data_IF_446670121578
#
_entry.id   IF_446670121578
#
_cell.length_a   1.000
_cell.length_b   1.000
_cell.length_c   1.000
_cell.angle_alpha   90.00
_cell.angle_beta   90.00
_cell.angle_gamma   90.00
#
_symmetry.space_group_name_H-M   'P 1'
#
loop_
_entity.id
_entity.type
_entity.pdbx_description
1 polymer ?
#
# COMPACT_ATOMS: atom_id res chain seq x y z
N UNK A 1 -17.41 12.01 -7.18
CA UNK A 1 -17.73 10.92 -7.01
C UNK A 1 -17.62 9.93 -8.64
N UNK A 2 -16.98 8.33 -8.29
CA UNK A 2 -16.67 8.18 -9.60
C UNK A 2 -18.10 7.00 -10.29
N UNK A 3 -18.57 7.16 -10.94
CA UNK A 3 -19.60 5.83 -11.04
C UNK A 3 -19.05 4.83 -12.56
N UNK A 4 -19.26 3.71 -12.17
CA UNK A 4 -19.41 2.56 -13.25
C UNK A 4 -20.50 1.97 -13.44
N UNK A 5 -21.36 1.66 -14.83
CA UNK A 5 -22.26 0.08 -14.73
C UNK A 5 -21.09 -0.90 -15.02
N UNK A 6 -21.72 -2.37 -14.16
CA UNK A 6 -21.22 -3.17 -13.83
C UNK A 6 -22.25 -3.99 -14.08
N UNK A 7 -22.63 -5.21 -15.44
CA UNK A 7 -23.25 -6.07 -15.53
C UNK A 7 -22.79 -7.70 -14.96
N UNK A 8 -23.54 -8.25 -13.85
CA UNK A 8 -23.79 -9.34 -13.49
C UNK A 8 -24.93 -10.14 -13.49
N UNK A 9 -25.06 -11.29 -12.92
CA UNK A 9 -25.79 -12.24 -13.26
C UNK A 9 -26.52 -12.27 -11.24
N UNK A 10 -27.62 -11.73 -11.47
CA UNK A 10 -28.64 -11.92 -10.06
C UNK A 10 -28.44 -13.45 -9.72
N UNK A 11 -27.77 -13.75 -8.45
CA UNK A 11 -27.98 -14.87 -7.62
C UNK A 11 -29.16 -15.40 -7.40
N UNK A 12 -30.47 -14.56 -6.93
CA UNK A 12 -31.51 -15.05 -7.00
C UNK A 12 -32.49 -15.48 -7.44
N UNK A 13 -32.32 -14.33 -9.14
CA UNK A 13 -33.29 -14.91 -9.97
C UNK A 13 -32.72 -15.57 -11.10
N UNK A 14 -31.34 -15.49 -11.49
CA UNK A 14 -30.46 -16.30 -12.61
C UNK A 14 -30.46 -15.20 -13.47
N UNK A 15 -31.37 -14.13 -13.14
CA UNK A 15 -31.12 -13.24 -14.82
C UNK A 15 -30.03 -11.91 -14.52
N UNK A 16 -29.57 -11.91 -16.03
CA UNK A 16 -28.80 -10.69 -16.07
C UNK A 16 -28.81 -9.26 -15.40
N UNK A 17 -28.07 -8.52 -14.89
CA UNK A 17 -28.62 -7.30 -14.24
C UNK A 17 -27.29 -6.27 -14.04
N UNK A 18 -27.72 -5.02 -14.41
CA UNK A 18 -26.87 -4.09 -14.65
C UNK A 18 -27.63 -3.40 -13.18
N UNK A 19 -25.75 -2.62 -12.85
CA UNK A 19 -25.95 -2.14 -11.32
C UNK A 19 -25.05 -0.89 -11.30
N UNK A 20 -25.05 -0.26 -10.88
CA UNK A 20 -24.15 1.14 -10.93
C UNK A 20 -23.53 1.08 -9.48
N UNK A 21 -22.54 1.07 -9.54
CA UNK A 21 -21.00 0.86 -8.52
C UNK A 21 -20.36 2.26 -8.25
N UNK A 22 -20.53 3.01 -7.32
CA UNK A 22 -19.93 3.91 -7.28
C UNK A 22 -18.50 4.38 -6.02
N UNK A 23 -17.29 5.03 -6.29
CA UNK A 23 -16.64 4.78 -5.54
C UNK A 23 -16.72 4.76 -4.08
N UNK A 24 -17.60 5.42 -3.80
CA UNK A 24 -18.40 5.41 -1.95
C UNK A 24 -18.68 3.76 -1.87
N UNK A 25 -19.01 3.19 -2.57
CA UNK A 25 -19.17 1.35 -2.75
C UNK A 25 -18.07 0.39 -2.65
N UNK A 26 -17.22 0.83 -3.52
CA UNK A 26 -15.72 0.03 -3.20
C UNK A 26 -14.79 0.85 -1.81
N UNK A 27 -15.29 1.81 -1.50
CA UNK A 27 -14.24 2.48 -0.47
C UNK A 27 -14.98 1.76 0.92
N UNK A 28 -16.20 1.52 0.84
CA UNK A 28 -17.07 1.39 1.97
C UNK A 28 -16.54 -0.88 1.88
N UNK A 29 -16.43 -1.60 0.69
CA UNK A 29 -16.15 -2.38 0.76
C UNK A 29 -14.70 -2.97 0.96
N UNK A 30 -13.70 -2.46 1.00
CA UNK A 30 -12.33 -1.98 1.33
C UNK A 30 -11.97 -1.39 2.92
N UNK A 31 -13.15 -1.38 3.28
CA UNK A 31 -12.78 -0.17 4.73
C UNK A 31 -12.07 -1.53 5.87
N UNK A 32 -13.04 -2.51 5.70
CA UNK A 32 -12.21 -3.35 6.96
C UNK A 32 -10.58 -3.95 6.23
N UNK A 33 -10.52 -4.49 5.17
CA UNK A 33 -9.32 -4.68 4.69
C UNK A 33 -8.27 -3.98 5.26
N UNK A 34 -8.50 -2.60 4.78
CA UNK A 34 -7.50 -1.57 4.54
C UNK A 34 -7.57 -1.30 6.76
N UNK A 35 -8.37 -1.46 7.03
CA UNK A 35 -8.00 -1.55 9.17
C UNK A 35 -7.24 -2.19 9.22
N UNK A 36 -7.45 -3.17 8.93
CA UNK A 36 -6.35 -4.63 8.99
C UNK A 36 -4.83 -4.39 8.56
N UNK A 37 -4.76 -3.83 7.36
CA UNK A 37 -3.20 -3.40 6.90
C UNK A 37 -2.76 -2.31 7.80
N UNK A 38 -3.61 -1.08 8.34
CA UNK A 38 -3.36 -0.06 8.82
C UNK A 38 -3.19 -0.55 10.52
N UNK A 39 -3.93 -1.48 11.11
CA UNK A 39 -3.09 -1.97 12.37
C UNK A 39 -1.82 -2.80 12.14
N UNK A 40 -1.69 -3.57 11.61
CA UNK A 40 -0.54 -4.35 11.00
C UNK A 40 0.83 -3.09 10.81
N UNK A 41 0.59 -2.00 10.51
CA UNK A 41 1.91 -1.05 10.05
C UNK A 41 2.50 -0.36 11.65
N UNK A 42 1.15 -0.36 12.45
CA UNK A 42 0.87 0.54 13.91
C UNK A 42 1.70 -0.76 14.75
N UNK A 43 1.14 -2.10 14.41
CA UNK A 43 1.69 -3.24 15.21
C UNK A 43 3.20 -3.34 14.90
N UNK A 44 3.80 -3.66 14.27
CA UNK A 44 5.07 -3.12 13.08
C UNK A 44 5.89 -2.32 13.72
N UNK A 45 5.33 -0.93 14.06
CA UNK A 45 6.12 0.31 14.54
C UNK A 45 6.41 0.14 16.16
N UNK A 46 5.12 -0.58 16.49
CA UNK A 46 5.21 -0.20 17.75
C UNK A 46 6.16 -1.25 18.61
N UNK A 47 6.34 -2.45 17.73
CA UNK A 47 7.67 -3.62 17.87
C UNK A 47 8.71 -3.02 17.27
N UNK A 48 8.96 -1.73 16.81
CA UNK A 48 10.27 -1.23 16.63
C UNK A 48 11.37 -0.68 17.77
N UNK A 49 12.65 -1.14 17.81
CA UNK A 49 13.21 -0.26 18.95
C UNK A 49 13.43 1.11 18.51
N UNK A 50 13.62 2.07 19.74
CA UNK A 50 13.38 3.36 19.91
C UNK A 50 14.54 4.33 18.76
N UNK A 51 15.65 3.44 18.49
CA UNK A 51 16.64 4.05 17.37
C UNK A 51 15.77 3.89 16.25
N UNK A 52 16.04 2.64 15.40
CA UNK A 52 14.93 2.65 14.44
C UNK A 52 13.84 3.07 14.64
N UNK A 53 12.63 3.83 15.74
CA UNK A 53 11.84 4.38 15.16
C UNK A 53 12.39 5.80 14.76
N UNK A 54 13.34 6.27 15.10
CA UNK A 54 13.61 7.72 15.48
C UNK A 54 14.05 7.70 13.79
N UNK A 55 14.45 6.68 12.76
CA UNK A 55 15.01 6.56 11.55
C UNK A 55 14.04 6.62 11.09
N UNK A 56 12.68 6.24 11.05
CA UNK A 56 11.21 5.64 10.34
C UNK A 56 11.10 7.43 10.32
N UNK A 57 10.67 7.59 11.36
CA UNK A 57 10.11 9.37 11.52
C UNK A 57 10.75 10.04 10.93
N UNK A 58 12.66 10.13 10.46
CA UNK A 58 12.77 11.00 9.95
C UNK A 58 12.73 10.78 8.89
N UNK A 59 13.49 9.54 8.16
CA UNK A 59 13.05 8.93 6.40
C UNK A 59 11.87 8.68 6.71
N UNK A 60 10.47 8.89 6.90
CA UNK A 60 9.28 7.94 6.57
C UNK A 60 9.19 6.35 6.17
N UNK A 61 8.07 5.98 5.64
CA UNK A 61 7.78 4.94 5.35
C UNK A 61 7.53 5.05 3.66
N UNK A 62 7.82 4.34 2.89
CA UNK A 62 8.03 4.09 1.39
C UNK A 62 7.14 2.73 1.27
N UNK A 63 5.81 2.95 0.58
CA UNK A 63 5.02 1.57 0.40
C UNK A 63 5.03 1.01 -1.19
N UNK A 64 5.40 -0.13 -1.21
CA UNK A 64 5.72 -0.51 -2.80
C UNK A 64 4.68 -1.47 -3.10
N UNK A 65 4.99 -1.88 -4.03
CA UNK A 65 4.01 -3.38 -4.91
C UNK A 65 2.61 -2.75 -5.12
N UNK A 66 1.81 -3.76 -5.50
CA UNK A 66 0.78 -3.68 -6.61
C UNK A 66 -0.81 -2.98 -5.13
N UNK A 67 -0.29 -3.13 -4.10
CA UNK A 67 -1.45 -2.39 -2.88
C UNK A 67 -0.84 -0.95 -2.74
N UNK A 68 0.34 -0.67 -3.10
CA UNK A 68 0.41 0.96 -2.93
C UNK A 68 -0.29 1.51 -4.56
N UNK A 69 -0.76 1.23 -5.46
CA UNK A 69 -1.54 1.55 -6.34
C UNK A 69 -2.88 1.82 -5.75
N UNK A 70 -3.34 1.41 -4.47
CA UNK A 70 -4.68 1.86 -4.41
C UNK A 70 -4.44 3.45 -4.33
N UNK A 71 -5.57 4.03 -4.69
CA UNK A 71 -5.44 5.44 -4.50
C UNK A 71 -5.41 6.20 -2.94
N UNK A 72 -4.51 7.12 -2.72
CA UNK A 72 -4.63 7.74 -1.29
C UNK A 72 -4.10 7.42 0.03
N UNK A 73 -3.79 5.77 -0.69
CA UNK A 73 -2.64 4.92 0.70
C UNK A 73 -2.06 6.01 1.47
N UNK A 74 -1.05 6.31 0.79
CA UNK A 74 0.00 7.34 1.39
C UNK A 74 -0.69 7.81 2.37
N UNK A 75 -1.54 8.85 2.48
CA UNK A 75 -2.47 9.68 2.99
C UNK A 75 -3.09 8.92 4.05
N UNK A 76 -3.68 7.74 3.88
CA UNK A 76 -4.17 7.11 4.45
C UNK A 76 -3.00 6.13 6.17
N UNK A 77 -1.65 6.13 5.33
CA UNK A 77 -1.31 5.45 6.55
C UNK A 77 -0.31 6.87 7.15
N UNK A 78 -0.74 8.06 6.53
CA UNK A 78 -0.12 9.11 7.07
C UNK A 78 -0.74 9.90 8.29
N UNK A 79 -2.05 9.33 7.59
CA UNK A 79 -3.41 10.27 8.82
C UNK A 79 -3.41 9.09 9.92
N UNK A 80 -3.00 7.51 9.77
CA UNK A 80 -3.46 6.73 11.01
C UNK A 80 -1.76 6.51 11.79
N UNK A 81 -0.82 6.75 11.40
CA UNK A 81 0.67 6.96 11.76
C UNK A 81 1.40 8.09 12.21
N UNK A 82 1.27 9.41 12.09
CA UNK A 82 1.50 10.93 11.98
C UNK A 82 3.26 10.63 11.20
N UNK A 83 3.38 9.25 10.44
CA UNK A 83 4.55 9.33 9.84
C UNK A 83 4.12 9.62 8.23
N UNK A 84 5.27 10.83 7.53
CA UNK A 84 5.74 10.55 6.31
C UNK A 84 5.64 8.88 5.28
N UNK A 85 5.07 9.17 4.14
CA UNK A 85 4.26 7.61 3.19
C UNK A 85 4.84 8.49 1.68
N UNK A 86 5.44 7.76 1.19
CA UNK A 86 5.90 7.70 -0.19
C UNK A 86 5.88 6.32 -0.72
N UNK A 87 4.97 7.03 -1.87
CA UNK A 87 4.47 6.23 -2.93
C UNK A 87 5.29 6.12 -4.22
N UNK A 88 6.57 5.45 -4.39
CA UNK A 88 7.61 6.04 -5.76
C UNK A 88 6.81 5.77 -6.84
N UNK A 89 6.92 6.57 -7.53
CA UNK A 89 6.66 6.59 -9.57
C UNK A 89 6.48 4.72 -10.02
N UNK A 90 7.58 3.92 -9.38
CA UNK A 90 7.55 2.37 -10.39
C UNK A 90 6.98 2.10 -8.99
N UNK A 91 6.53 1.80 -8.31
CA UNK A 91 6.25 1.09 -7.04
C UNK A 91 5.99 -0.19 -7.31
N UNK A 92 5.79 -1.23 -8.55
CA UNK A 92 5.68 -2.91 -9.11
C UNK A 92 7.22 -3.05 -9.09
N UNK A 93 8.25 -2.33 -9.85
CA UNK A 93 9.64 -2.26 -10.26
C UNK A 93 10.14 -1.51 -9.08
N UNK A 94 10.08 -1.23 -7.69
CA UNK A 94 11.09 -0.33 -6.77
C UNK A 94 11.79 -1.52 -6.77
N UNK A 95 11.36 -2.80 -6.25
CA UNK A 95 12.25 -4.11 -5.88
C UNK A 95 13.43 -4.29 -6.46
N UNK A 96 13.14 -4.88 -8.00
CA UNK A 96 13.95 -5.13 -8.59
C UNK A 96 15.63 -4.15 -9.08
N UNK A 97 14.36 -2.55 -9.51
CA UNK A 97 15.50 -1.86 -9.17
C UNK A 97 16.33 -1.43 -8.31
N UNK A 98 16.10 -1.97 -7.03
CA UNK A 98 17.05 -1.72 -6.00
C UNK A 98 17.63 -2.54 -6.04
N UNK A 99 17.56 -3.98 -6.29
CA UNK A 99 18.17 -5.12 -6.70
C UNK A 99 19.41 -4.71 -7.65
N UNK A 100 19.25 -4.20 -8.44
CA UNK A 100 19.59 -3.46 -9.83
C UNK A 100 21.15 -2.90 -9.65
N UNK A 101 21.05 -1.77 -8.13
CA UNK A 101 21.71 -0.88 -7.91
C UNK A 101 22.77 -1.77 -6.94
N UNK A 102 22.00 -2.08 -6.52
CA UNK A 102 23.02 -3.12 -5.74
C UNK A 102 24.09 -4.04 -6.38
N UNK A 103 23.22 -4.73 -7.70
CA UNK A 103 24.39 -5.92 -8.14
C UNK A 103 25.11 -4.92 -9.03
N UNK A 104 25.18 -3.79 -9.67
CA UNK A 104 26.03 -2.96 -9.93
C UNK A 104 26.76 -2.33 -9.46
N UNK A 105 26.69 -2.39 -7.90
CA UNK A 105 27.97 -1.56 -7.14
C UNK A 105 28.10 -2.61 -5.74
N UNK A 106 28.48 -3.82 -6.33
CA UNK A 106 28.63 -4.78 -5.24
C UNK A 106 29.58 -4.81 -4.24
N UNK A 107 30.71 -4.08 -4.69
CA UNK A 107 31.49 -3.63 -3.66
C UNK A 107 30.92 -2.50 -2.20
N UNK A 108 30.60 -1.57 -2.84
CA UNK A 108 29.78 -0.24 -1.87
C UNK A 108 28.59 -1.27 -1.05
N UNK A 109 28.09 -2.34 -1.39
CA UNK A 109 27.10 -2.80 -0.83
C UNK A 109 27.84 -4.59 -0.29
N UNK A 110 28.52 -4.49 -0.10
CA UNK A 110 29.38 -5.76 0.40
C UNK A 110 29.18 -5.94 1.81
N UNK A 111 28.90 -5.22 2.76
CA UNK A 111 28.28 -5.43 4.12
C UNK A 111 26.97 -5.43 4.13
N UNK A 112 25.87 -5.29 3.54
CA UNK A 112 24.85 -5.67 3.53
C UNK A 112 24.29 -7.24 2.86
N UNK A 113 25.30 -7.59 2.28
CA UNK A 113 25.44 -8.76 1.59
C UNK A 113 25.57 -9.98 2.59
N UNK A 114 25.29 -10.03 3.37
CA UNK A 114 26.06 -11.38 4.55
C UNK A 114 24.85 -12.22 4.81
#
# INVERSE_FOLDING_TARGET
>A
ELMTQIRGIDTATGVPKNIIVTSKDIKRAMEKSLELIMESIIFALSNTSPELLSDVLKNGIHIVGGGSLIRNIDNLVFEVTGIKTYVPNEPLDTVILGMQKIINNLEMYKDILI
#
